data_IF_262388902958
#
_entry.id   IF_262388902958
#
_cell.length_a   1.000
_cell.length_b   1.000
_cell.length_c   1.000
_cell.angle_alpha   90.00
_cell.angle_beta   90.00
_cell.angle_gamma   90.00
#
_symmetry.space_group_name_H-M   'P 1'
#
loop_
_entity.id
_entity.type
_entity.pdbx_description
1 polymer ?
#
# COMPACT_ATOMS: atom_id res chain seq x y z
N UNK A 1 -7.52 -7.01 -13.91
CA UNK A 1 -5.89 -7.19 -13.74
C UNK A 1 -5.52 -7.64 -11.67
N UNK A 2 -5.04 -8.60 -11.75
CA UNK A 2 -5.21 -8.95 -10.34
C UNK A 2 -3.95 -8.05 -9.60
N UNK A 3 -3.91 -8.15 -8.32
CA UNK A 3 -3.47 -6.70 -7.86
C UNK A 3 -2.97 -7.23 -6.40
N UNK A 4 -1.50 -7.12 -5.64
CA UNK A 4 -1.34 -7.42 -4.99
C UNK A 4 -0.65 -6.61 -3.49
N UNK A 5 -0.86 -6.31 -2.31
CA UNK A 5 0.09 -5.26 -1.34
C UNK A 5 1.24 -6.39 -0.94
N UNK A 6 2.48 -6.64 -0.82
CA UNK A 6 3.47 -7.18 -0.03
C UNK A 6 4.14 -6.74 0.69
N UNK A 7 3.83 -6.99 1.86
CA UNK A 7 4.75 -6.32 3.07
C UNK A 7 5.86 -6.96 3.65
N UNK A 8 6.83 -6.52 3.86
CA UNK A 8 7.95 -7.19 3.79
C UNK A 8 9.02 -6.76 4.95
N UNK A 9 9.78 -7.73 5.36
CA UNK A 9 10.64 -7.59 6.72
C UNK A 9 12.23 -7.53 6.01
N UNK A 10 13.30 -6.85 6.11
CA UNK A 10 14.45 -7.63 5.69
C UNK A 10 15.94 -6.97 6.93
N UNK A 11 16.78 -7.32 5.94
CA UNK A 11 18.20 -7.43 7.05
C UNK A 11 18.23 -5.73 7.18
N UNK A 12 18.55 -5.40 8.50
CA UNK A 12 18.50 -3.53 8.63
C UNK A 12 19.74 -3.34 7.38
N UNK A 13 19.44 -2.34 7.01
CA UNK A 13 20.18 -1.46 6.05
C UNK A 13 20.62 -2.44 4.47
N UNK A 14 19.56 -2.99 4.57
CA UNK A 14 19.55 -3.82 3.02
C UNK A 14 18.13 -3.33 2.44
N UNK A 15 17.51 -2.11 2.39
CA UNK A 15 15.74 -1.76 2.03
C UNK A 15 16.10 -1.51 0.70
N UNK A 16 17.27 -0.27 0.65
CA UNK A 16 17.26 0.07 -0.82
C UNK A 16 17.80 -1.08 -1.55
N UNK A 17 18.92 -1.87 -1.42
CA UNK A 17 19.05 -2.60 -1.73
C UNK A 17 17.50 -3.86 -2.58
N UNK A 18 16.86 -4.23 -1.50
CA UNK A 18 15.86 -5.17 -1.72
C UNK A 18 15.19 -3.92 -2.82
N UNK A 19 14.39 -2.87 -2.41
CA UNK A 19 13.86 -2.13 -3.20
C UNK A 19 14.54 -1.94 -4.53
N UNK A 20 15.58 -1.95 -5.14
CA UNK A 20 16.05 -1.67 -6.49
C UNK A 20 16.00 -2.83 -7.22
N UNK A 21 16.22 -4.55 -6.24
CA UNK A 21 15.43 -5.68 -6.75
C UNK A 21 14.53 -5.59 -7.38
N UNK A 22 13.46 -5.30 -6.43
CA UNK A 22 12.08 -5.32 -6.20
C UNK A 22 11.45 -4.58 -8.05
N UNK A 23 12.35 -3.30 -8.08
CA UNK A 23 11.99 -2.37 -9.58
C UNK A 23 12.37 -3.22 -10.81
N UNK A 24 13.30 -4.03 -10.84
CA UNK A 24 13.70 -5.15 -11.52
C UNK A 24 12.46 -5.51 -12.30
N UNK A 25 11.53 -6.22 -11.22
CA UNK A 25 10.60 -7.60 -11.70
C UNK A 25 9.13 -6.22 -12.35
N UNK A 26 9.14 -6.58 -13.40
CA UNK A 26 8.01 -5.79 -14.62
C UNK A 26 6.64 -5.85 -13.92
N UNK A 27 6.26 -6.61 -13.03
CA UNK A 27 4.68 -6.48 -12.23
C UNK A 27 4.59 -5.51 -11.25
N UNK A 28 6.21 -5.38 -10.60
CA UNK A 28 6.40 -4.66 -9.12
C UNK A 28 6.03 -3.01 -10.00
N UNK A 29 4.85 -2.30 -9.53
CA UNK A 29 4.76 -1.20 -9.68
C UNK A 29 4.69 0.13 -8.81
N UNK A 30 5.38 -0.29 -7.82
CA UNK A 30 5.56 0.19 -6.69
C UNK A 30 6.30 -0.25 -5.54
N UNK A 31 7.30 -0.02 -4.76
CA UNK A 31 8.50 -0.53 -3.98
C UNK A 31 9.00 0.24 -3.18
N UNK A 32 8.32 0.49 -2.20
CA UNK A 32 8.76 1.60 -1.12
C UNK A 32 9.22 0.96 0.37
N UNK A 33 10.62 2.04 0.93
CA UNK A 33 10.70 1.64 1.92
C UNK A 33 9.85 2.78 3.11
N UNK A 34 9.47 1.86 4.41
CA UNK A 34 8.60 1.96 5.17
C UNK A 34 9.11 2.63 6.78
N UNK A 35 8.66 3.04 7.17
CA UNK A 35 8.25 3.07 8.96
C UNK A 35 7.64 2.40 9.93
N UNK A 36 8.10 1.52 10.37
CA UNK A 36 6.69 0.88 11.69
C UNK A 36 7.24 -0.67 11.56
N UNK A 37 6.41 -1.88 11.35
CA UNK A 37 6.47 -3.18 11.54
C UNK A 37 6.71 -3.88 10.22
N UNK A 38 6.86 -3.13 9.04
CA UNK A 38 7.25 -3.93 8.04
C UNK A 38 8.68 -2.67 7.36
N UNK A 39 9.85 -2.99 6.83
CA UNK A 39 10.62 -2.62 6.25
C UNK A 39 10.35 -1.70 4.91
N UNK A 40 9.75 -2.15 4.59
CA UNK A 40 8.87 -2.26 2.50
C UNK A 40 7.47 -3.10 2.62
N UNK A 41 7.12 -2.18 1.35
CA UNK A 41 5.78 -2.79 0.58
C UNK A 41 5.83 -2.14 -0.72
N UNK A 42 5.65 -3.51 -1.33
CA UNK A 42 5.42 -3.57 -2.88
C UNK A 42 3.69 -3.75 -3.10
N UNK A 43 3.33 -3.20 -4.27
CA UNK A 43 2.84 -3.54 -5.11
C UNK A 43 2.83 -4.17 -6.28
N UNK A 44 2.24 -5.13 -6.59
CA UNK A 44 2.23 -5.93 -7.37
C UNK A 44 1.13 -6.01 -8.75
N UNK A 45 1.06 -5.34 -9.74
CA UNK A 45 -0.18 -5.94 -10.74
C UNK A 45 0.41 -6.50 -11.84
N UNK A 46 -0.48 -7.75 -11.97
CA UNK A 46 -0.09 -8.99 -12.90
C UNK A 46 -1.40 -9.08 -14.03
N UNK A 47 -1.76 -10.10 -14.83
CA UNK A 47 -2.57 -10.59 -15.53
C UNK A 47 -3.61 -11.55 -14.68
N UNK A 48 -2.71 -12.46 -13.47
CA UNK A 48 -3.50 -13.12 -12.43
C UNK A 48 -3.09 -13.56 -11.35
N UNK A 49 -3.87 -13.92 -11.04
CA UNK A 49 -3.20 -14.40 -9.24
C UNK A 49 -1.74 -15.31 -8.85
N UNK A 50 -2.57 -16.07 -10.02
CA UNK A 50 -1.37 -16.92 -9.75
C UNK A 50 -0.10 -17.06 -10.26
N UNK A 51 -0.14 -15.76 -11.26
CA UNK A 51 1.27 -15.08 -11.82
C UNK A 51 2.01 -14.07 -10.15
N UNK A 52 1.19 -13.87 -9.58
CA UNK A 52 1.18 -12.95 -7.88
C UNK A 52 1.71 -13.88 -7.70
N UNK A 53 1.28 -14.77 -6.77
CA UNK A 53 1.56 -15.81 -6.45
C UNK A 53 3.04 -16.72 -6.72
N UNK A 54 3.39 -16.51 -7.93
CA UNK A 54 4.90 -17.12 -8.61
C UNK A 54 5.87 -16.13 -8.17
N UNK A 55 5.40 -15.12 -8.60
CA UNK A 55 6.20 -13.86 -7.96
C UNK A 55 6.76 -13.63 -7.00
N UNK A 56 5.61 -13.95 -5.80
CA UNK A 56 5.99 -13.69 -4.58
C UNK A 56 6.84 -14.51 -3.89
N UNK A 57 6.14 -16.08 -4.42
CA UNK A 57 7.03 -17.31 -3.90
C UNK A 57 8.26 -17.81 -4.26
N UNK A 58 8.41 -17.39 -6.01
CA UNK A 58 9.52 -17.59 -6.58
C UNK A 58 10.79 -16.31 -6.91
N UNK A 59 10.07 -15.23 -6.40
CA UNK A 59 11.32 -13.94 -6.30
C UNK A 59 11.68 -13.75 -5.28
N UNK A 60 10.01 -13.21 -4.67
CA UNK A 60 10.19 -12.11 -3.60
C UNK A 60 11.07 -12.48 -2.61
N UNK A 61 10.12 -13.83 -1.94
CA UNK A 61 10.30 -14.52 -1.24
C UNK A 61 12.23 -15.49 -0.99
N UNK A 62 12.62 -15.74 -1.94
CA UNK A 62 13.93 -16.37 -2.44
C UNK A 62 14.97 -14.78 -2.26
N UNK A 63 14.81 -13.58 -2.00
CA UNK A 63 15.83 -12.31 -1.88
C UNK A 63 16.38 -12.89 -0.60
N UNK A 64 17.85 -12.71 -0.51
CA UNK A 64 18.47 -13.33 0.26
C UNK A 64 18.54 -12.27 1.66
N UNK A 65 17.57 -11.35 1.04
CA UNK A 65 17.98 -10.49 2.50
C UNK A 65 16.42 -10.17 3.28
N UNK A 66 15.74 -11.06 2.65
CA UNK A 66 13.95 -10.69 2.92
C UNK A 66 13.93 -11.73 3.97
N UNK A 67 13.60 -12.10 5.27
CA UNK A 67 12.85 -12.98 6.63
C UNK A 67 11.60 -13.06 6.41
N UNK A 68 10.68 -12.29 6.00
CA UNK A 68 9.33 -12.47 6.46
C UNK A 68 8.75 -11.71 5.11
N UNK A 69 7.22 -12.33 4.88
CA UNK A 69 6.61 -11.06 3.70
C UNK A 69 5.08 -11.28 4.70
N UNK A 70 4.33 -10.61 3.90
CA UNK A 70 2.56 -10.78 4.48
C UNK A 70 2.03 -10.12 3.00
N UNK A 71 1.10 -11.12 2.22
CA UNK A 71 0.13 -10.78 1.22
C UNK A 71 -0.88 -10.52 0.94
N UNK A 72 -1.68 -9.26 0.79
CA UNK A 72 -2.52 -8.71 0.68
C UNK A 72 -3.05 -8.60 -0.78
N UNK A 73 -4.16 -9.92 -0.87
CA UNK A 73 -4.42 -9.94 -2.49
C UNK A 73 -5.78 -9.50 -2.54
N UNK A 74 -5.60 -8.09 -3.35
CA UNK A 74 -7.04 -7.31 -3.44
C UNK A 74 -8.33 -8.26 -4.13
N UNK A 75 -9.55 -8.36 -3.32
CA UNK A 75 -10.66 -8.92 -3.79
C UNK A 75 -10.67 -8.28 -4.90
N UNK A 76 -11.93 -8.78 -5.57
CA UNK A 76 -12.47 -8.54 -6.92
C UNK A 76 -13.67 -7.58 -6.79
N UNK A 77 -13.20 -6.02 -6.04
CA UNK A 77 -14.40 -5.14 -5.90
C UNK A 77 -14.54 -3.99 -6.73
N UNK A 78 -16.11 -4.10 -6.75
CA UNK A 78 -16.13 -2.50 -8.33
C UNK A 78 -14.77 -1.26 -7.76
N UNK A 79 -13.73 -0.75 -9.03
CA UNK A 79 -13.23 0.50 -9.19
C UNK A 79 -13.79 1.36 -8.76
N UNK A 80 -13.89 2.10 -7.51
CA UNK A 80 -14.08 3.42 -6.82
C UNK A 80 -13.07 4.26 -7.22
N UNK A 81 -12.02 3.97 -7.29
CA UNK A 81 -11.03 5.02 -7.13
C UNK A 81 -10.75 4.27 -8.85
N UNK A 82 -10.91 5.62 -9.31
CA UNK A 82 -10.89 5.82 -11.19
C UNK A 82 -9.17 6.69 -11.35
N UNK A 83 -8.62 6.44 -12.06
CA UNK A 83 -7.42 6.52 -13.06
C UNK A 83 -7.31 8.00 -12.92
N UNK A 84 -7.84 8.83 -12.27
CA UNK A 84 -8.37 10.19 -12.87
C UNK A 84 -7.44 11.72 -11.95
N UNK A 85 -6.07 10.84 -11.55
CA UNK A 85 -5.52 11.98 -10.93
C UNK A 85 -3.97 11.91 -11.47
N UNK A 86 -3.69 11.22 -12.36
CA UNK A 86 -2.39 11.10 -12.81
C UNK A 86 -1.74 12.84 -13.28
N UNK A 87 -2.93 14.12 -13.42
CA UNK A 87 -2.96 14.89 -13.92
C UNK A 87 -2.65 15.75 -12.90
N UNK A 88 -3.08 15.47 -11.68
CA UNK A 88 -3.11 16.94 -10.58
C UNK A 88 -1.23 16.31 -9.91
N UNK A 89 -0.57 15.07 -9.98
CA UNK A 89 0.38 14.80 -9.31
C UNK A 89 1.75 15.61 -10.26
N UNK A 90 1.48 15.07 -11.42
CA UNK A 90 2.32 16.45 -12.37
C UNK A 90 2.70 17.85 -11.92
N UNK A 91 1.33 18.56 -11.46
CA UNK A 91 1.67 19.41 -11.65
C UNK A 91 1.81 20.28 -9.91
N UNK A 92 2.00 19.23 -9.01
CA UNK A 92 1.73 19.63 -7.64
C UNK A 92 3.66 19.32 -7.07
N UNK A 93 4.77 20.12 -6.53
CA UNK A 93 5.53 19.80 -6.61
C UNK A 93 6.21 18.42 -5.72
N UNK A 94 7.75 18.18 -5.56
CA UNK A 94 8.33 16.88 -5.65
C UNK A 94 8.49 16.54 -4.23
N UNK A 95 7.52 17.21 -3.24
CA UNK A 95 7.70 16.52 -1.73
C UNK A 95 6.08 16.51 -1.28
N UNK A 96 5.81 15.19 -1.25
CA UNK A 96 4.79 14.93 -1.16
C UNK A 96 5.13 13.61 -0.17
N UNK A 97 4.11 13.41 1.40
CA UNK A 97 4.06 12.90 2.04
C UNK A 97 3.23 11.47 1.61
N UNK A 98 3.79 10.39 1.78
CA UNK A 98 2.63 9.48 1.57
C UNK A 98 2.42 8.26 2.61
N UNK A 99 1.79 7.34 3.02
CA UNK A 99 1.99 6.11 3.80
C UNK A 99 0.68 4.97 3.03
N UNK A 100 0.96 4.01 3.34
CA UNK A 100 -0.45 2.48 3.03
C UNK A 100 -0.79 2.53 4.55
N UNK A 101 -2.14 2.71 4.76
CA UNK A 101 -2.55 2.40 5.76
C UNK A 101 -3.47 0.89 5.63
N UNK A 102 -2.97 0.19 6.22
CA UNK A 102 -3.90 -1.28 6.67
C UNK A 102 -4.95 -1.06 8.06
N UNK A 103 -6.12 -1.87 7.41
CA UNK A 103 -7.49 -1.25 8.56
C UNK A 103 -7.85 -2.59 8.48
N UNK A 104 -8.35 -3.47 10.16
CA UNK A 104 -9.62 -3.80 9.87
C UNK A 104 -11.04 -3.79 10.33
N UNK A 105 -11.92 -3.95 9.86
CA UNK A 105 -13.03 -3.23 9.75
C UNK A 105 -14.15 -4.23 10.44
N UNK A 106 -15.29 -3.53 10.57
CA UNK A 106 -16.54 -4.23 11.07
C UNK A 106 -16.93 -5.50 9.75
N UNK A 107 -16.79 -7.19 10.41
CA UNK A 107 -17.72 -7.52 9.77
C UNK A 107 -18.48 -7.64 8.56
N UNK A 108 -18.32 -7.33 6.76
CA UNK A 108 -19.67 -7.16 5.90
C UNK A 108 -19.30 -6.19 5.57
N UNK A 109 -18.17 -5.08 6.38
CA UNK A 109 -18.50 -3.27 6.00
C UNK A 109 -17.68 -3.12 5.32
N UNK A 110 -16.62 -3.88 4.05
CA UNK A 110 -15.45 -3.60 3.39
C UNK A 110 -15.46 -2.69 2.45
N UNK A 111 -16.74 -3.10 2.54
CA UNK A 111 -17.37 -2.05 0.68
C UNK A 111 -17.68 -0.54 1.47
N UNK A 112 -18.41 -0.73 2.38
CA UNK A 112 -19.14 0.73 2.78
C UNK A 112 -17.87 1.43 3.52
N UNK A 113 -16.90 0.91 4.42
CA UNK A 113 -15.39 1.35 4.41
C UNK A 113 -14.78 1.75 3.13
N UNK A 114 -15.09 1.15 2.33
CA UNK A 114 -14.17 1.58 0.77
C UNK A 114 -14.75 2.57 0.28
N UNK A 115 -16.43 2.69 0.32
CA UNK A 115 -17.07 3.81 -0.66
C UNK A 115 -16.56 4.93 0.44
N UNK A 116 -16.20 4.91 1.85
CA UNK A 116 -16.23 6.22 2.55
C UNK A 116 -15.03 6.51 2.14
N UNK A 117 -13.94 5.81 1.98
CA UNK A 117 -12.40 6.26 1.97
C UNK A 117 -12.65 7.00 0.59
N UNK A 118 -13.73 6.87 -0.38
CA UNK A 118 -13.78 7.83 -2.08
C UNK A 118 -13.84 9.01 -1.63
N UNK A 119 -14.29 9.64 -0.05
CA UNK A 119 -15.06 10.95 -0.15
C UNK A 119 -13.92 11.79 0.55
N UNK A 120 -12.29 10.95 0.72
CA UNK A 120 -10.97 12.04 1.24
C UNK A 120 -10.40 12.17 0.38
N UNK A 121 -9.87 13.01 0.29
CA UNK A 121 -9.31 13.91 -1.47
C UNK A 121 -7.73 13.08 -1.37
N UNK A 122 -6.91 12.91 -0.15
CA UNK A 122 -5.72 12.10 0.00
C UNK A 122 -5.65 11.30 0.45
N UNK A 123 -6.65 10.62 0.10
CA UNK A 123 -7.08 8.56 -0.17
C UNK A 123 -6.57 8.61 -1.63
N UNK A 124 -5.56 7.95 -2.64
CA UNK A 124 -5.39 8.21 -3.97
C UNK A 124 -6.08 6.82 -4.30
N UNK A 125 -6.05 5.36 -3.57
CA UNK A 125 -5.83 4.29 -3.57
C UNK A 125 -6.60 3.42 -2.44
N UNK A 126 -7.91 3.02 -2.81
CA UNK A 126 -8.07 1.63 -1.97
C UNK A 126 -8.16 0.49 -2.59
N UNK A 127 -8.54 -0.54 -1.62
CA UNK A 127 -8.88 -1.72 -2.44
C UNK A 127 -9.29 -2.45 -1.00
N UNK A 128 -10.28 -3.52 -0.97
CA UNK A 128 -10.59 -4.34 -0.01
C UNK A 128 -9.52 -5.16 -0.72
N UNK A 129 -8.69 -6.23 0.60
CA UNK A 129 -7.96 -7.63 0.24
C UNK A 129 -8.35 -8.58 0.92
N UNK A 130 -7.96 -9.58 0.88
CA UNK A 130 -7.82 -10.80 1.59
C UNK A 130 -6.33 -10.87 2.32
N UNK A 131 -6.33 -11.63 3.25
CA UNK A 131 -5.21 -11.74 4.25
C UNK A 131 -5.65 -11.50 6.08
N UNK A 132 -4.66 -10.76 6.30
CA UNK A 132 -4.94 -10.68 8.31
C UNK A 132 -5.98 -9.38 8.01
N UNK A 133 -5.59 -8.37 7.16
CA UNK A 133 -6.02 -7.17 6.84
C UNK A 133 -7.66 -7.51 6.03
N UNK A 134 -8.32 -6.28 6.40
CA UNK A 134 -9.97 -5.91 5.18
C UNK A 134 -9.89 -5.37 4.21
N UNK A 135 -9.38 -3.76 5.08
CA UNK A 135 -8.80 -2.95 3.84
C UNK A 135 -7.42 -2.33 3.96
N UNK A 136 -7.02 -1.85 2.64
CA UNK A 136 -5.38 -0.97 2.34
C UNK A 136 -5.79 0.36 1.38
N UNK A 137 -5.19 1.27 2.02
CA UNK A 137 -5.29 2.60 1.23
C UNK A 137 -4.11 3.43 1.20
N UNK A 138 -3.91 3.72 0.07
CA UNK A 138 -2.58 4.78 -0.06
C UNK A 138 -3.19 6.27 0.28
N UNK A 139 -2.30 7.17 0.82
CA UNK A 139 -2.68 8.48 1.10
C UNK A 139 -1.38 9.27 1.01
N UNK A 140 -1.77 10.30 0.09
CA UNK A 140 -0.99 11.20 -0.50
C UNK A 140 -1.38 12.21 0.21
N UNK A 141 -0.13 13.35 0.81
CA UNK A 141 -0.55 14.54 1.18
C UNK A 141 0.93 15.53 0.76
N UNK A 142 0.61 16.80 0.80
CA UNK A 142 1.67 17.73 0.52
C UNK A 142 2.88 17.94 1.91
N UNK A 143 2.40 17.88 2.94
CA UNK A 143 3.37 17.29 4.35
C UNK A 143 2.46 16.63 5.08
N UNK A 144 3.56 16.03 6.15
CA UNK A 144 3.88 14.71 7.21
C UNK A 144 2.58 15.05 8.14
N UNK A 145 2.41 16.63 8.67
CA UNK A 145 1.38 17.10 9.55
C UNK A 145 -0.21 17.02 8.82
N UNK A 146 -0.24 17.24 7.78
CA UNK A 146 -1.72 16.84 6.70
C UNK A 146 -1.68 15.55 6.94
N UNK A 147 -0.57 14.81 6.19
CA UNK A 147 -0.94 12.89 6.29
C UNK A 147 -1.52 12.50 7.58
N UNK A 148 -0.86 12.91 8.83
CA UNK A 148 -1.32 12.32 10.26
C UNK A 148 -2.55 13.15 10.89
N UNK A 149 -2.72 14.34 9.96
CA UNK A 149 -4.38 14.73 10.60
C UNK A 149 -5.27 13.70 9.57
N UNK A 150 -5.27 13.67 8.42
CA UNK A 150 -5.57 12.60 7.72
C UNK A 150 -5.89 11.52 8.22
N UNK A 151 -4.92 10.20 8.47
CA UNK A 151 -4.99 9.27 8.95
C UNK A 151 -5.91 9.10 10.25
N UNK A 152 -5.13 9.99 11.00
CA UNK A 152 -5.96 10.14 12.42
C UNK A 152 -7.22 11.00 12.87
N UNK A 153 -7.72 11.67 11.98
CA UNK A 153 -9.10 12.67 12.16
C UNK A 153 -9.96 12.00 11.15
N UNK A 154 -9.59 11.89 9.86
CA UNK A 154 -10.68 11.07 9.37
C UNK A 154 -10.80 9.92 8.62
N UNK A 155 -9.68 8.96 8.30
CA UNK A 155 -9.48 7.45 8.53
C UNK A 155 -9.79 6.70 9.85
N UNK A 156 -9.48 6.88 10.67
CA UNK A 156 -9.46 5.92 11.82
C UNK A 156 -10.90 6.62 12.74
N UNK A 157 -11.14 7.78 12.03
CA UNK A 157 -12.51 7.88 12.68
C UNK A 157 -13.76 7.35 11.53
N UNK A 158 -13.81 7.13 10.63
CA UNK A 158 -14.74 6.18 9.57
C UNK A 158 -15.23 5.17 10.29
N UNK A 159 -16.72 5.50 10.29
CA UNK A 159 -17.73 4.28 11.13
C UNK A 159 -17.24 3.22 10.14
N UNK A 160 -17.33 1.64 11.22
CA UNK A 160 -16.92 0.38 10.64
C UNK A 160 -15.49 0.44 10.90
N UNK A 161 -14.29 1.40 11.10
CA UNK A 161 -13.09 1.07 11.21
C UNK A 161 -12.59 0.48 12.33
N UNK A 162 -12.01 -0.46 12.99
CA UNK A 162 -11.52 -1.44 14.17
C UNK A 162 -10.56 -0.96 14.69
N UNK A 163 -9.42 -0.78 14.03
CA UNK A 163 -8.00 -0.84 13.99
C UNK A 163 -7.34 -0.67 12.53
N UNK A 164 -6.57 0.42 12.90
CA UNK A 164 -5.39 0.41 11.28
C UNK A 164 -4.18 0.17 12.02
N UNK A 165 -3.33 -0.04 11.26
CA UNK A 165 -1.71 0.09 10.73
C UNK A 165 -1.04 1.36 9.84
N UNK A 166 -0.12 1.75 9.95
CA UNK A 166 0.16 3.10 9.28
C UNK A 166 1.93 2.42 8.60
N UNK A 167 2.15 2.38 7.41
CA UNK A 167 3.32 2.34 6.91
C UNK A 167 3.81 3.81 5.96
N UNK A 168 4.17 4.63 6.89
CA UNK A 168 4.87 5.74 6.12
C UNK A 168 5.59 5.11 5.19
N UNK A 169 5.77 6.09 4.46
CA UNK A 169 6.99 5.64 3.12
C UNK A 169 7.76 6.44 3.07
N UNK A 170 9.31 6.17 3.01
CA UNK A 170 10.47 6.65 3.69
C UNK A 170 11.27 7.42 1.91
N UNK A 171 11.13 8.33 1.52
CA UNK A 171 11.52 8.63 0.23
C UNK A 171 12.62 8.74 0.04
N UNK A 172 13.36 9.11 0.79
CA UNK A 172 14.95 9.19 0.65
C UNK A 172 15.51 7.48 0.40
N UNK A 173 14.81 6.46 0.59
CA UNK A 173 14.86 4.77 0.04
C UNK A 173 14.86 4.79 -1.07
N UNK A 174 14.09 5.70 -2.12
CA UNK A 174 13.94 5.37 -3.27
C UNK A 174 15.04 5.41 -4.24
N UNK A 175 15.88 6.29 -3.57
CA UNK A 175 16.83 6.55 -4.61
C UNK A 175 17.84 5.04 -4.88
#
# INVERSE_FOLDING_TARGET
>A
MAKAYVLMNCDLGSEKKVISSLKEISEVKEAHGTLGLYDIIAKIESDSEDKIKEIVTSHIRRMSNIHSTMTLTRSESEKLFKTSEKLITAMLGQNNSQAYVVIHCDKGEEYNLLKNLTHIPEVKEADVVFGYYDVICKVEAPEYKILETVITKAIRTLPHVRTSMTLNVITEQES
#
